data_IF_369193102744
#
_entry.id   IF_369193102744
#
_cell.length_a   1.000
_cell.length_b   1.000
_cell.length_c   1.000
_cell.angle_alpha   90.00
_cell.angle_beta   90.00
_cell.angle_gamma   90.00
#
_symmetry.space_group_name_H-M   'P 1'
#
loop_
_entity.id
_entity.type
_entity.pdbx_description
1 polymer ?
#
# COMPACT_ATOMS: atom_id res chain seq x y z
N UNK A 1 -0.07 -5.05 -26.18
CA UNK A 1 0.64 -4.63 -24.63
C UNK A 1 -1.25 -4.31 -24.14
N UNK A 2 -1.18 -4.19 -23.00
CA UNK A 2 -2.52 -3.51 -22.24
C UNK A 2 -2.15 -2.97 -21.15
N UNK A 3 -2.82 -1.76 -20.63
CA UNK A 3 -3.07 -0.79 -19.39
C UNK A 3 -3.28 -1.89 -18.75
N UNK A 4 -2.56 -1.47 -17.10
CA UNK A 4 -2.76 -2.37 -15.81
C UNK A 4 -2.41 -1.06 -14.84
N UNK A 5 -3.76 -0.83 -14.60
CA UNK A 5 -4.27 -0.18 -13.01
C UNK A 5 -3.70 -1.49 -11.84
N UNK A 6 -1.99 -1.14 -11.11
CA UNK A 6 -1.74 -1.53 -9.80
C UNK A 6 -1.51 -1.01 -8.57
N UNK A 7 -2.24 -1.80 -7.85
CA UNK A 7 -2.53 -1.05 -6.18
C UNK A 7 -0.78 -1.59 -5.62
N UNK A 8 -0.11 -0.51 -5.09
CA UNK A 8 0.48 -0.85 -4.56
C UNK A 8 0.49 -0.33 -2.71
N UNK A 9 0.90 -0.89 -1.71
CA UNK A 9 0.40 -0.07 -0.51
C UNK A 9 2.29 -0.11 0.17
N UNK A 10 2.58 0.59 0.93
CA UNK A 10 3.65 1.21 1.66
C UNK A 10 3.01 0.96 2.97
N UNK A 11 3.50 0.45 4.31
CA UNK A 11 2.76 0.45 5.81
C UNK A 11 4.52 0.31 6.38
N UNK A 12 4.61 1.13 7.33
CA UNK A 12 5.58 0.87 8.10
C UNK A 12 5.22 -0.55 8.63
N UNK A 13 6.35 -1.36 9.15
CA UNK A 13 6.69 -2.86 10.20
C UNK A 13 5.96 -2.39 11.54
N UNK A 14 5.52 -3.70 12.01
CA UNK A 14 4.52 -3.77 13.04
C UNK A 14 5.45 -3.38 14.46
N UNK A 15 7.07 -3.77 14.26
CA UNK A 15 7.39 -2.85 15.26
C UNK A 15 7.99 -1.29 14.98
N UNK A 16 7.72 -0.32 14.15
CA UNK A 16 7.72 0.26 13.97
C UNK A 16 6.53 1.43 13.96
N UNK A 17 6.51 2.26 15.19
CA UNK A 17 5.61 2.91 15.59
C UNK A 17 4.61 4.23 14.58
N UNK A 18 3.78 3.78 14.51
CA UNK A 18 2.40 4.87 13.86
C UNK A 18 1.99 5.73 14.75
N UNK A 19 2.06 7.14 14.86
CA UNK A 19 1.45 7.90 15.96
C UNK A 19 0.26 8.52 14.87
N UNK A 20 0.29 8.43 13.34
CA UNK A 20 -1.22 8.71 12.98
C UNK A 20 -2.43 7.82 13.46
N UNK A 21 -2.07 6.24 12.86
CA UNK A 21 -3.02 5.35 13.00
C UNK A 21 -3.21 5.36 14.72
N UNK A 22 -2.32 5.66 15.62
CA UNK A 22 -2.77 5.46 17.23
C UNK A 22 -3.65 6.84 17.17
N UNK A 23 -3.68 8.00 16.59
CA UNK A 23 -4.14 9.08 16.97
C UNK A 23 -5.72 9.00 16.51
N UNK A 24 -5.83 8.46 15.33
CA UNK A 24 -6.99 8.09 14.80
C UNK A 24 -7.72 6.88 15.51
N UNK A 25 -6.86 5.91 15.74
CA UNK A 25 -7.92 4.93 17.10
C UNK A 25 -8.28 5.48 18.07
N UNK A 26 -7.25 6.25 19.06
CA UNK A 26 -7.47 7.16 20.57
C UNK A 26 -8.97 8.09 20.34
N UNK A 27 -8.77 8.64 19.30
CA UNK A 27 -9.20 10.09 19.17
C UNK A 27 -10.58 10.59 18.51
N UNK A 28 -10.17 9.31 17.45
CA UNK A 28 -11.87 9.33 16.42
C UNK A 28 -12.65 8.28 16.86
N UNK A 29 -12.36 7.06 16.48
CA UNK A 29 -12.84 5.42 16.31
C UNK A 29 -12.98 5.66 18.41
N UNK A 30 -12.22 5.18 18.91
CA UNK A 30 -12.63 4.82 20.13
C UNK A 30 -13.81 5.61 20.95
N UNK A 31 -13.46 7.15 21.17
CA UNK A 31 -14.19 8.44 21.20
C UNK A 31 -15.89 8.07 20.64
N UNK A 32 -16.05 7.61 19.60
CA UNK A 32 -17.08 7.93 18.72
C UNK A 32 -17.57 6.65 19.47
N UNK A 33 -17.36 5.50 20.18
CA UNK A 33 -17.83 4.30 20.70
C UNK A 33 -17.71 3.15 19.84
N UNK A 34 -16.76 2.75 18.91
CA UNK A 34 -16.37 1.70 18.01
C UNK A 34 -15.35 1.11 18.75
N UNK A 35 -15.56 0.55 19.95
CA UNK A 35 -15.33 0.03 21.16
C UNK A 35 -14.64 -1.48 20.15
N UNK A 36 -15.20 -1.97 19.03
CA UNK A 36 -14.73 -3.31 18.62
C UNK A 36 -13.46 -2.98 17.05
N UNK A 37 -12.69 -1.82 17.09
CA UNK A 37 -11.86 -1.87 16.85
C UNK A 37 -10.00 -2.31 17.24
N UNK A 38 -9.76 -2.99 16.98
CA UNK A 38 -8.35 -3.49 18.02
C UNK A 38 -7.15 -2.21 17.41
N UNK A 39 -7.16 -2.19 15.97
CA UNK A 39 -5.88 -1.78 15.83
C UNK A 39 -6.05 -0.82 14.49
N UNK A 40 -5.55 0.23 14.37
CA UNK A 40 -5.47 1.11 13.29
C UNK A 40 -3.91 1.67 13.08
N UNK A 41 -3.70 1.20 11.61
CA UNK A 41 -2.46 1.73 10.83
C UNK A 41 -2.52 2.16 9.83
N UNK A 42 -1.99 3.56 9.51
CA UNK A 42 -1.49 3.84 8.12
C UNK A 42 -0.83 3.62 7.73
N UNK A 43 -1.25 3.74 6.06
CA UNK A 43 -0.34 3.14 4.86
C UNK A 43 -0.47 3.86 3.94
N UNK A 44 0.33 4.01 2.64
CA UNK A 44 0.35 5.06 1.56
C UNK A 44 0.16 4.11 0.53
N UNK A 45 -0.82 4.85 0.00
CA UNK A 45 -1.18 3.98 -1.54
C UNK A 45 -0.94 4.36 -3.06
N UNK A 46 -0.75 3.83 -3.60
CA UNK A 46 -0.50 4.14 -5.17
C UNK A 46 -0.70 3.61 -5.79
N UNK A 47 -1.20 4.05 -6.83
CA UNK A 47 -2.37 3.70 -7.62
C UNK A 47 -1.49 3.50 -9.18
N UNK A 48 -0.83 2.77 -9.81
CA UNK A 48 0.17 2.96 -10.73
C UNK A 48 -0.22 2.60 -12.13
N UNK A 49 -0.09 3.14 -13.30
CA UNK A 49 -0.80 2.77 -14.16
C UNK A 49 0.33 2.21 -15.39
N UNK A 50 0.57 1.41 -15.76
CA UNK A 50 1.44 0.64 -16.36
C UNK A 50 1.04 0.47 -17.71
N UNK A 51 1.51 0.11 -18.96
CA UNK A 51 1.45 -0.44 -20.28
C UNK A 51 3.07 -2.00 -20.16
N UNK A 52 1.99 -2.74 -20.22
CA UNK A 52 2.87 -4.22 -20.64
C UNK A 52 1.76 -4.93 -21.02
N UNK A 53 2.74 -6.45 -21.44
CA UNK A 53 1.98 -7.37 -22.36
C UNK A 53 1.03 -8.26 -21.51
N UNK A 54 1.67 -8.48 -20.27
CA UNK A 54 0.66 -9.61 -18.68
C UNK A 54 0.72 -8.39 -17.42
N UNK A 55 -0.79 -9.31 -16.71
CA UNK A 55 -0.52 -8.87 -15.90
C UNK A 55 0.37 -9.24 -14.81
N UNK A 56 1.31 -10.22 -15.20
CA UNK A 56 2.17 -11.04 -14.26
C UNK A 56 3.56 -9.90 -14.51
N UNK A 57 3.35 -9.30 -15.87
CA UNK A 57 4.63 -8.87 -15.97
C UNK A 57 4.32 -7.14 -16.06
N UNK A 58 3.28 -6.47 -15.43
CA UNK A 58 2.97 -5.32 -14.77
C UNK A 58 3.49 -5.73 -13.12
N UNK A 59 3.12 -6.63 -12.58
CA UNK A 59 3.50 -6.87 -11.22
C UNK A 59 4.93 -7.09 -11.10
N UNK A 60 5.55 -7.48 -11.85
CA UNK A 60 7.11 -7.84 -11.98
C UNK A 60 7.61 -6.16 -11.90
N UNK A 61 7.47 -5.58 -13.09
CA UNK A 61 8.13 -4.18 -12.65
C UNK A 61 7.61 -3.32 -12.45
N UNK A 62 6.28 -3.57 -11.41
CA UNK A 62 6.26 -2.23 -10.47
C UNK A 62 6.92 -2.84 -9.26
N UNK A 63 6.78 -4.66 -8.82
CA UNK A 63 8.01 -4.54 -8.08
C UNK A 63 9.36 -3.84 -8.06
N UNK A 64 10.09 -4.53 -8.83
CA UNK A 64 11.32 -3.66 -9.06
C UNK A 64 11.24 -2.36 -9.36
N UNK A 65 10.20 -1.24 -9.80
CA UNK A 65 10.46 -0.05 -9.56
C UNK A 65 10.84 -0.02 -8.07
N UNK A 66 9.20 -0.23 -6.98
CA UNK A 66 9.66 -0.18 -5.84
C UNK A 66 11.00 -0.33 -5.35
N UNK A 67 11.50 -1.54 -5.35
CA UNK A 67 12.63 -1.66 -4.68
C UNK A 67 13.80 -0.69 -5.79
N UNK A 68 14.22 -0.72 -6.56
CA UNK A 68 15.10 -0.13 -7.64
C UNK A 68 15.27 1.61 -7.35
N UNK A 69 14.29 2.11 -7.23
CA UNK A 69 13.78 3.65 -6.82
C UNK A 69 13.47 3.68 -5.17
N UNK A 70 13.46 2.66 -4.57
CA UNK A 70 13.65 3.05 -3.06
C UNK A 70 11.99 3.75 -2.91
N UNK A 71 11.23 3.22 -3.34
CA UNK A 71 10.06 4.13 -2.87
C UNK A 71 9.16 3.80 -1.74
N UNK A 72 10.38 2.62 -1.03
CA UNK A 72 10.15 2.55 0.51
C UNK A 72 11.23 1.93 0.89
N UNK A 73 11.46 2.18 2.57
CA UNK A 73 12.93 2.04 3.03
C UNK A 73 12.53 0.59 3.71
N UNK A 74 13.11 -0.60 2.99
CA UNK A 74 13.03 -2.12 3.86
C UNK A 74 13.51 -2.19 5.08
N UNK A 75 14.29 -1.28 5.63
CA UNK A 75 14.58 -1.20 6.82
C UNK A 75 13.52 -1.36 8.24
N UNK A 76 12.80 -0.03 7.80
CA UNK A 76 11.69 0.21 8.63
C UNK A 76 9.77 0.22 8.01
N UNK A 77 9.39 -0.23 6.76
CA UNK A 77 8.61 -0.36 5.67
C UNK A 77 8.39 -2.10 5.05
N UNK A 78 7.26 -2.41 5.02
CA UNK A 78 7.09 -3.10 4.15
C UNK A 78 6.47 -2.51 2.39
N UNK A 79 6.79 -3.43 1.59
CA UNK A 79 5.79 -2.68 0.59
C UNK A 79 4.82 -4.06 -0.26
N UNK A 80 3.46 -3.76 -0.16
CA UNK A 80 2.94 -4.85 -1.06
C UNK A 80 2.25 -4.72 -1.79
N UNK A 81 2.20 -5.42 -3.08
CA UNK A 81 1.17 -5.28 -4.57
C UNK A 81 0.40 -5.60 -4.80
N UNK A 82 -0.86 -5.00 -3.95
CA UNK A 82 -2.54 -5.18 -4.41
C UNK A 82 -3.24 -5.73 -5.40
N UNK A 83 -4.05 -5.62 -5.70
CA UNK A 83 -5.00 -6.01 -6.79
C UNK A 83 -4.58 -5.11 -8.02
N UNK A 84 -4.48 -6.12 -9.21
CA UNK A 84 -3.78 -5.82 -10.40
C UNK A 84 -5.08 -5.80 -11.37
N UNK A 85 -5.28 -4.78 -12.22
CA UNK A 85 -6.95 -4.51 -12.94
C UNK A 85 -6.58 -4.42 -14.44
N UNK A 86 -6.56 -4.78 -15.56
CA UNK A 86 -6.81 -4.60 -16.61
C UNK A 86 -7.43 -3.48 -16.53
N UNK A 87 -7.29 -2.14 -17.29
CA UNK A 87 -8.05 -1.22 -17.87
C UNK A 87 -8.52 -1.25 -19.63
N UNK A 88 -10.06 -0.90 -19.25
CA UNK A 88 -10.61 -0.74 -20.84
C UNK A 88 -10.38 0.43 -21.58
N UNK A 89 -9.73 0.24 -22.71
CA UNK A 89 -9.51 1.14 -23.27
C UNK A 89 -10.40 2.65 -23.10
#
# INVERSE_FOLDING_TARGET
>A
MGRYLVVVTIENKEQVGDPEGETIKKDLIIRSGYSNVESVRSAKCYNIIINTKTENEAKTQVTKLCEELRIYNPIVSNCSIGPIRKMAK
#
